data_IF_557029607814
#
_entry.id   IF_557029607814
#
_cell.length_a   1.000
_cell.length_b   1.000
_cell.length_c   1.000
_cell.angle_alpha   90.00
_cell.angle_beta   90.00
_cell.angle_gamma   90.00
#
_symmetry.space_group_name_H-M   'P 1'
#
loop_
_entity.id
_entity.type
_entity.pdbx_description
1 polymer ?
#
# COMPACT_ATOMS: atom_id res chain seq x y z
N UNK A 1 26.11 -12.16 -13.57
CA UNK A 1 25.52 -11.23 -12.54
C UNK A 1 24.16 -11.97 -12.10
N UNK A 2 24.10 -12.41 -10.91
CA UNK A 2 22.64 -12.30 -10.14
C UNK A 2 21.77 -11.27 -9.84
N UNK A 3 20.49 -11.71 -10.10
CA UNK A 3 19.59 -10.68 -10.14
C UNK A 3 19.35 -10.28 -7.96
N UNK A 4 19.91 -8.78 -8.59
CA UNK A 4 19.59 -8.29 -7.39
C UNK A 4 18.34 -7.20 -7.47
N UNK A 5 17.18 -7.45 -6.41
CA UNK A 5 16.26 -6.73 -6.02
C UNK A 5 16.19 -5.18 -5.79
N UNK A 6 16.99 -5.23 -4.41
CA UNK A 6 17.47 -3.96 -3.79
C UNK A 6 17.96 -3.12 -4.80
N UNK A 7 19.19 -3.18 -5.37
CA UNK A 7 19.77 -2.73 -5.79
C UNK A 7 18.81 -2.05 -7.52
N UNK A 8 18.15 -3.15 -7.89
CA UNK A 8 17.19 -2.51 -9.38
C UNK A 8 16.29 -1.48 -8.28
N UNK A 9 15.74 -1.70 -7.15
CA UNK A 9 14.74 -0.71 -6.68
C UNK A 9 15.60 0.28 -6.73
N UNK A 10 16.99 0.62 -6.39
CA UNK A 10 17.32 1.70 -5.90
C UNK A 10 17.85 2.76 -7.25
N UNK A 11 18.15 1.91 -8.08
CA UNK A 11 18.55 2.53 -9.54
C UNK A 11 17.10 3.12 -10.13
N UNK A 12 16.12 2.11 -10.29
CA UNK A 12 14.68 2.66 -9.99
C UNK A 12 14.18 3.75 -9.74
N UNK A 13 14.05 4.22 -8.51
CA UNK A 13 14.07 5.03 -7.44
C UNK A 13 14.76 6.46 -8.23
N UNK A 14 16.10 6.63 -8.71
CA UNK A 14 16.83 7.23 -9.04
C UNK A 14 16.42 7.92 -10.26
N UNK A 15 15.66 6.63 -11.55
CA UNK A 15 15.38 7.25 -12.37
C UNK A 15 14.01 8.01 -12.23
N UNK A 16 12.96 7.90 -11.31
CA UNK A 16 12.09 8.84 -10.95
C UNK A 16 12.40 9.69 -10.49
N UNK A 17 13.54 10.22 -9.85
CA UNK A 17 13.86 11.62 -9.14
C UNK A 17 14.81 12.38 -9.84
N UNK A 18 15.81 11.73 -11.36
CA UNK A 18 16.46 12.28 -11.90
C UNK A 18 15.13 12.48 -13.04
N UNK A 19 14.44 11.82 -13.27
CA UNK A 19 13.73 11.84 -14.84
C UNK A 19 12.35 12.89 -14.49
N UNK A 20 12.15 13.39 -13.00
CA UNK A 20 11.32 13.78 -12.35
C UNK A 20 9.35 13.47 -12.79
N UNK A 21 9.77 11.79 -12.89
CA UNK A 21 8.85 11.18 -13.23
C UNK A 21 8.06 11.67 -12.14
N UNK A 22 6.08 11.49 -12.16
CA UNK A 22 5.28 11.23 -11.16
C UNK A 22 5.59 10.00 -10.57
N UNK A 23 5.21 9.99 -8.88
CA UNK A 23 5.69 8.02 -8.45
C UNK A 23 4.39 7.53 -8.70
N UNK A 24 2.96 7.87 -9.68
CA UNK A 24 2.50 6.75 -10.26
C UNK A 24 2.85 6.42 -11.37
N UNK A 25 3.98 6.56 -11.70
CA UNK A 25 4.41 6.39 -13.44
C UNK A 25 4.57 4.17 -12.64
N UNK A 26 4.93 4.33 -11.82
CA UNK A 26 4.93 3.01 -11.81
C UNK A 26 3.54 1.85 -11.59
N UNK A 27 2.08 2.75 -11.33
CA UNK A 27 1.30 2.20 -11.45
C UNK A 27 0.32 2.08 -13.40
N UNK A 28 0.88 2.53 -13.59
CA UNK A 28 0.50 2.83 -15.50
C UNK A 28 0.89 1.38 -16.09
N UNK A 29 -0.69 0.93 -17.06
CA UNK A 29 -0.37 -0.06 -17.30
C UNK A 29 1.16 -0.45 -18.70
N UNK A 30 1.10 0.27 -19.22
CA UNK A 30 2.64 0.31 -20.29
C UNK A 30 4.04 -0.14 -19.38
N UNK A 31 3.59 0.76 -18.39
CA UNK A 31 5.10 0.27 -17.64
C UNK A 31 5.25 -1.16 -16.84
N UNK A 32 3.56 -1.34 -16.35
CA UNK A 32 3.68 -2.83 -15.68
C UNK A 32 4.02 -3.65 -16.87
N UNK A 33 3.61 -3.83 -17.87
CA UNK A 33 3.92 -4.72 -18.90
C UNK A 33 5.59 -4.49 -19.34
N UNK A 34 5.62 -3.57 -19.80
CA UNK A 34 7.46 -3.50 -19.72
C UNK A 34 8.04 -3.93 -19.15
N UNK A 35 7.57 -3.80 -17.84
CA UNK A 35 8.60 -4.70 -16.59
C UNK A 35 8.46 -5.67 -16.77
N UNK A 36 7.50 -6.60 -16.89
CA UNK A 36 6.89 -8.02 -16.88
C UNK A 36 8.06 -8.70 -18.00
N UNK A 37 8.24 -7.81 -19.28
CA UNK A 37 9.05 -8.20 -20.09
C UNK A 37 10.17 -8.08 -19.83
N UNK A 38 10.94 -6.53 -19.29
CA UNK A 38 12.40 -6.34 -19.32
C UNK A 38 13.05 -7.47 -18.06
N UNK A 39 12.31 -7.45 -17.29
CA UNK A 39 12.75 -8.20 -15.83
C UNK A 39 11.69 -8.58 -14.86
N UNK A 40 11.21 -9.58 -15.58
CA UNK A 40 10.11 -10.58 -14.67
C UNK A 40 10.17 -10.63 -13.13
N UNK A 41 11.65 -10.52 -12.47
CA UNK A 41 11.58 -10.96 -11.04
C UNK A 41 11.55 -9.18 -10.58
N UNK A 42 11.48 -8.17 -10.92
CA UNK A 42 11.16 -7.13 -10.37
C UNK A 42 9.80 -6.85 -9.58
N UNK A 43 10.03 -6.78 -8.38
CA UNK A 43 9.09 -6.56 -8.02
C UNK A 43 9.17 -5.36 -7.40
N UNK A 44 8.14 -3.59 -7.73
CA UNK A 44 7.88 -3.28 -7.11
C UNK A 44 7.13 -3.30 -5.77
N UNK A 45 5.82 -3.98 -5.69
CA UNK A 45 5.64 -4.40 -4.25
C UNK A 45 6.12 -5.14 -3.97
N UNK A 46 6.13 -5.18 -2.06
CA UNK A 46 6.84 -6.55 -1.33
C UNK A 46 6.73 -7.55 -1.77
N UNK A 47 8.16 -8.58 -1.88
CA UNK A 47 7.25 -9.71 -2.42
C UNK A 47 6.57 -10.23 -1.44
N UNK A 48 6.05 -11.15 -1.08
CA UNK A 48 4.94 -11.70 -0.26
C UNK A 48 5.23 -11.67 0.89
N UNK A 49 4.70 -11.13 1.65
CA UNK A 49 5.07 -10.55 3.20
C UNK A 49 3.85 -12.12 3.93
N UNK A 50 4.68 -12.68 4.27
CA UNK A 50 4.33 -14.26 5.02
C UNK A 50 4.04 -13.69 6.72
N UNK A 51 4.30 -12.65 7.00
CA UNK A 51 4.49 -12.29 8.56
C UNK A 51 2.78 -11.56 8.62
N UNK A 52 2.44 -11.62 9.53
CA UNK A 52 1.07 -10.57 9.69
C UNK A 52 1.46 -9.13 9.64
N UNK A 53 0.46 -8.23 8.96
CA UNK A 53 1.08 -6.96 8.87
C UNK A 53 -0.26 -6.00 10.11
N UNK A 54 0.24 -5.25 10.72
CA UNK A 54 -0.60 -4.02 11.50
C UNK A 54 -0.72 -3.22 10.59
N UNK A 55 -1.96 -2.36 10.36
CA UNK A 55 -2.37 -1.36 9.69
C UNK A 55 -2.46 -0.06 10.47
N UNK A 56 -2.42 1.19 9.94
CA UNK A 56 -2.88 2.38 10.29
C UNK A 56 -3.10 3.18 9.02
N UNK A 57 -4.73 3.43 9.76
CA UNK A 57 -5.01 4.57 8.28
C UNK A 57 -5.43 5.68 8.64
N UNK A 58 -4.93 6.36 7.96
CA UNK A 58 -5.50 7.97 8.57
C UNK A 58 -5.91 8.76 7.55
N UNK A 59 -7.30 9.69 8.17
CA UNK A 59 -8.26 10.16 7.09
C UNK A 59 -8.12 12.30 7.05
N UNK A 60 -7.21 12.75 6.20
CA UNK A 60 -6.95 14.16 6.66
C UNK A 60 -7.35 15.03 5.24
N UNK A 61 -7.73 16.02 5.72
CA UNK A 61 -8.24 17.23 4.91
C UNK A 61 -7.41 18.08 4.46
N UNK A 62 -6.90 18.15 2.91
CA UNK A 62 -5.82 18.83 2.24
C UNK A 62 -6.45 20.66 2.28
N UNK A 63 -5.32 21.21 2.25
CA UNK A 63 -5.61 22.98 2.19
C UNK A 63 -6.83 23.15 1.00
N UNK A 64 -6.64 22.46 -0.02
CA UNK A 64 -7.70 22.55 -1.42
C UNK A 64 -8.63 21.90 -0.97
N UNK A 65 -9.19 21.47 0.07
CA UNK A 65 -10.66 20.87 0.74
C UNK A 65 -10.85 19.13 0.22
N UNK A 66 -9.76 18.81 -0.21
CA UNK A 66 -9.41 17.07 -0.91
C UNK A 66 -9.32 16.46 0.12
N UNK A 67 -10.16 15.20 0.50
CA UNK A 67 -9.78 14.40 1.51
C UNK A 67 -8.64 13.42 1.10
N UNK A 68 -8.01 12.75 2.09
CA UNK A 68 -6.89 11.49 1.73
C UNK A 68 -7.10 10.68 2.65
N UNK A 69 -7.16 9.50 2.03
CA UNK A 69 -6.98 8.58 3.00
C UNK A 69 -4.97 7.80 2.89
N UNK A 70 -4.63 7.89 4.07
CA UNK A 70 -3.01 7.10 4.19
C UNK A 70 -3.26 6.20 4.63
N UNK A 71 -2.67 4.94 4.06
CA UNK A 71 -2.71 3.36 4.57
C UNK A 71 -0.84 3.25 5.05
N UNK A 72 -0.89 2.86 5.87
CA UNK A 72 0.44 2.52 6.59
C UNK A 72 0.48 1.22 7.26
N UNK A 73 1.24 0.17 6.58
CA UNK A 73 1.84 -0.97 7.41
C UNK A 73 3.25 -1.04 8.64
N UNK A 74 2.71 -1.68 9.01
CA UNK A 74 3.77 -2.07 9.95
C UNK A 74 3.98 -3.49 10.24
N UNK A 75 4.82 -4.32 10.09
CA UNK A 75 5.96 -5.44 10.17
C UNK A 75 6.95 -6.37 10.86
N UNK A 76 6.81 -7.18 11.64
CA UNK A 76 8.20 -7.31 11.99
C UNK A 76 8.73 -8.57 11.05
N UNK A 77 9.98 -8.25 10.48
CA UNK A 77 10.91 -9.45 9.07
C UNK A 77 11.09 -10.43 10.24
N UNK A 78 12.34 -11.24 9.77
CA UNK A 78 12.72 -12.46 10.12
C UNK A 78 14.05 -12.39 11.05
N UNK A 79 14.87 -11.11 10.66
CA UNK A 79 15.69 -10.71 11.57
C UNK A 79 15.19 -10.08 12.74
N UNK A 80 14.08 -9.97 12.95
CA UNK A 80 13.24 -8.99 14.32
C UNK A 80 13.55 -7.65 13.84
N UNK A 81 13.76 -7.43 12.70
CA UNK A 81 13.55 -5.50 12.44
C UNK A 81 12.18 -5.16 12.06
N UNK A 82 11.91 -4.13 12.54
CA UNK A 82 10.58 -3.67 12.33
C UNK A 82 10.50 -2.71 11.05
N UNK A 83 9.79 -2.46 10.42
CA UNK A 83 9.59 -2.24 9.23
C UNK A 83 8.18 -1.45 9.32
N UNK A 84 8.17 -0.19 8.49
CA UNK A 84 7.16 0.37 8.52
C UNK A 84 6.97 1.43 7.22
N UNK A 85 5.99 1.19 6.15
CA UNK A 85 5.96 1.46 4.84
C UNK A 85 4.70 2.10 4.85
N UNK A 86 4.59 3.61 4.42
CA UNK A 86 3.08 3.87 3.88
C UNK A 86 2.89 3.36 2.44
N UNK A 87 1.76 2.24 2.35
CA UNK A 87 1.65 1.25 1.13
C UNK A 87 0.51 2.58 -0.01
N UNK A 88 -0.03 3.33 0.56
CA UNK A 88 -0.85 4.55 -0.39
C UNK A 88 -1.31 5.66 0.89
N UNK A 89 -1.32 6.31 -0.51
CA UNK A 89 -1.79 7.77 -0.17
C UNK A 89 -2.70 8.65 -1.24
N UNK A 90 -3.85 8.23 -0.89
CA UNK A 90 -4.94 8.40 -2.04
C UNK A 90 -6.21 9.55 -1.58
N UNK A 91 -6.58 10.06 -2.83
CA UNK A 91 -8.16 11.54 -2.79
C UNK A 91 -9.10 10.09 -2.16
N UNK A 92 -9.67 10.36 -1.45
CA UNK A 92 -10.92 9.67 -1.28
C UNK A 92 -12.47 10.79 -1.48
N UNK A 93 -13.69 10.69 -1.89
CA UNK A 93 -14.72 10.97 -2.32
C UNK A 93 -15.71 10.94 -1.60
N UNK A 94 -15.60 9.70 -0.69
CA UNK A 94 -16.36 9.22 0.29
C UNK A 94 -16.14 9.30 1.80
N UNK A 95 -16.54 9.56 2.76
CA UNK A 95 -16.74 9.58 4.07
C UNK A 95 -17.32 8.28 4.44
N UNK A 96 -18.28 7.51 3.91
CA UNK A 96 -18.79 6.47 4.39
C UNK A 96 -18.24 5.05 4.74
N UNK A 97 -17.88 4.60 5.71
CA UNK A 97 -17.02 3.45 6.56
C UNK A 97 -17.14 1.78 5.22
N UNK A 98 -18.23 2.15 4.65
CA UNK A 98 -18.22 0.82 3.35
C UNK A 98 -17.04 1.29 2.01
N UNK A 99 -17.35 2.53 1.89
CA UNK A 99 -16.50 3.08 0.97
C UNK A 99 -15.21 2.97 1.40
N UNK A 100 -14.94 3.34 2.67
CA UNK A 100 -13.30 3.44 3.37
C UNK A 100 -12.70 2.07 3.47
N UNK A 101 -13.48 1.01 3.69
CA UNK A 101 -13.04 -0.39 3.83
C UNK A 101 -13.15 -0.79 2.39
N UNK A 102 -13.88 -0.79 1.79
CA UNK A 102 -13.36 -1.47 0.37
C UNK A 102 -12.30 -1.05 -0.34
N UNK A 103 -11.83 0.53 -0.08
CA UNK A 103 -10.47 1.10 -0.24
C UNK A 103 -9.58 0.15 0.05
N UNK A 104 -9.28 0.29 1.05
CA UNK A 104 -8.52 -0.11 2.03
C UNK A 104 -8.08 -1.76 1.47
N UNK A 105 -9.39 -2.77 1.58
CA UNK A 105 -9.32 -4.02 1.03
C UNK A 105 -8.78 -4.31 -0.68
N UNK A 106 -9.17 -3.37 -1.54
CA UNK A 106 -8.46 -3.26 -2.52
C UNK A 106 -7.40 -3.24 -2.33
N UNK A 107 -6.34 -1.94 -1.69
CA UNK A 107 -5.11 -2.06 -2.13
C UNK A 107 -4.07 -2.75 -1.02
N UNK A 108 -4.77 -3.35 -0.09
CA UNK A 108 -4.12 -4.43 0.62
C UNK A 108 -3.95 -5.92 -0.28
N UNK A 109 -5.12 -5.89 -1.07
CA UNK A 109 -4.84 -7.02 -2.42
C UNK A 109 -3.67 -6.86 -3.16
N UNK A 110 -3.70 -5.92 -3.37
CA UNK A 110 -2.81 -4.93 -4.93
C UNK A 110 -1.50 -5.14 -4.52
N UNK A 111 -1.21 -4.91 -2.58
CA UNK A 111 0.05 -5.20 -2.73
C UNK A 111 0.15 -6.69 -1.98
N UNK A 112 -0.46 -7.76 -2.05
CA UNK A 112 -0.46 -9.14 -1.47
C UNK A 112 -0.44 -9.42 -0.37
N UNK A 113 -1.26 -8.43 0.70
CA UNK A 113 -1.03 -8.43 2.05
C UNK A 113 -2.35 -8.86 2.66
N UNK A 114 -2.38 -10.19 2.72
CA UNK A 114 -3.73 -11.08 3.09
C UNK A 114 -3.70 -11.46 4.54
N UNK A 115 -2.14 -11.59 5.49
CA UNK A 115 -2.28 -11.92 7.10
C UNK A 115 -2.38 -10.09 7.90
N UNK A 116 -3.69 -10.18 7.93
CA UNK A 116 -3.62 -8.74 8.65
C UNK A 116 -3.38 -9.31 10.62
N UNK A 117 -2.83 -8.52 10.93
CA UNK A 117 -2.72 -8.88 12.51
C UNK A 117 -3.94 -7.60 13.56
N UNK A 118 -3.44 -6.90 13.23
CA UNK A 118 -4.34 -5.27 13.63
C UNK A 118 -4.46 -4.47 12.89
N UNK A 119 -5.78 -3.54 12.91
CA UNK A 119 -6.21 -2.59 11.98
C UNK A 119 -6.53 -1.34 12.86
N UNK A 120 -5.87 -0.19 12.65
CA UNK A 120 -5.77 1.18 13.67
C UNK A 120 -6.55 1.98 12.96
N UNK A 121 -7.77 2.89 12.93
CA UNK A 121 -8.20 3.76 12.29
C UNK A 121 -8.47 4.61 13.03
N UNK A 122 -8.36 6.07 12.24
CA UNK A 122 -8.65 7.25 13.11
C UNK A 122 -9.98 7.34 13.65
N UNK A 123 -10.42 8.15 14.65
CA UNK A 123 -11.22 8.23 15.29
C UNK A 123 -12.47 9.20 14.76
N UNK A 124 -12.94 8.73 13.51
CA UNK A 124 -14.85 8.86 13.11
C UNK A 124 -15.59 7.68 13.33
N UNK A 125 -16.49 8.22 13.18
CA UNK A 125 -17.91 7.53 13.25
C UNK A 125 -18.23 6.45 12.26
N UNK A 126 -17.40 7.34 10.80
CA UNK A 126 -17.71 6.10 9.94
C UNK A 126 -16.64 4.52 9.87
N UNK A 127 -15.59 4.86 10.54
CA UNK A 127 -14.54 3.69 10.66
C UNK A 127 -15.05 2.51 11.38
N UNK A 128 -16.13 2.85 12.33
CA UNK A 128 -16.41 1.19 13.00
C UNK A 128 -17.16 0.39 12.27
N UNK A 129 -17.92 0.90 11.26
CA UNK A 129 -17.91 -0.04 9.69
C UNK A 129 -17.45 0.04 9.01
N UNK A 130 -16.21 0.77 8.69
CA UNK A 130 -14.79 0.52 8.22
C UNK A 130 -14.20 -1.09 8.72
N UNK A 131 -14.19 -1.00 9.99
CA UNK A 131 -13.55 -2.04 10.50
C UNK A 131 -14.47 -3.42 10.59
N UNK A 132 -16.06 -3.16 10.82
CA UNK A 132 -16.56 -4.34 10.84
C UNK A 132 -16.61 -5.28 8.81
N UNK A 133 -16.15 -4.17 8.18
CA UNK A 133 -16.05 -4.91 6.48
C UNK A 133 -15.09 -5.09 6.00
N UNK A 134 -14.10 -4.78 6.85
CA UNK A 134 -12.83 -5.23 6.63
C UNK A 134 -12.62 -6.54 7.34
N UNK A 135 -13.30 -6.70 8.50
CA UNK A 135 -13.59 -8.11 9.57
C UNK A 135 -14.20 -8.66 8.79
N UNK A 136 -14.90 -8.56 7.97
CA UNK A 136 -15.53 -9.92 7.20
C UNK A 136 -14.58 -10.93 5.73
N UNK A 137 -13.58 -10.19 5.84
CA UNK A 137 -12.33 -10.54 4.79
C UNK A 137 -11.50 -11.26 5.69
N UNK A 138 -11.48 -10.66 6.58
CA UNK A 138 -9.87 -11.69 7.44
C UNK A 138 -10.39 -12.86 8.34
N UNK A 139 -11.56 -12.78 8.51
CA UNK A 139 -12.33 -14.47 9.24
C UNK A 139 -12.64 -15.25 8.32
N UNK A 140 -11.88 -15.34 7.11
CA UNK A 140 -11.94 -16.35 5.99
C UNK A 140 -10.81 -17.48 6.06
#
# INVERSE_FOLDING_TARGET
MEFDQDDCRKFFCRMIIIDELPFRFVEKEGFKLFMKLAQPCFFIFLPEIQQRVSLITDTSTSIQRINYMVITTHWIDKNWTLHKRIINFCPITSHRGEDLGKSISKYLHEWGLHRIFTATVDNAGSNSTAITELSKQLTK
#
